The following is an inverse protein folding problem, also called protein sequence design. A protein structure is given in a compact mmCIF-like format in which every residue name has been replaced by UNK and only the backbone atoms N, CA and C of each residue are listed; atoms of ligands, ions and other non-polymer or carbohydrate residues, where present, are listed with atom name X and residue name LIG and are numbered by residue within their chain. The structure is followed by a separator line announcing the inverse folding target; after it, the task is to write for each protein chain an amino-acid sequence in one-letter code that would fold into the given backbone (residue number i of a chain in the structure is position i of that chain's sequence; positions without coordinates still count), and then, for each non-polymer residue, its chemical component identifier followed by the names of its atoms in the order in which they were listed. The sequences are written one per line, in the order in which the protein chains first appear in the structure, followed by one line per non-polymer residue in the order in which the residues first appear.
data_IF_467301263503
#
_entry.id   IF_467301263503
#
_cell.length_a   1.000
_cell.length_b   1.000
_cell.length_c   1.000
_cell.angle_alpha   90.00
_cell.angle_beta   90.00
_cell.angle_gamma   90.00
#
_symmetry.space_group_name_H-M   'P 1'
#
loop_
_entity.id
_entity.type
_entity.pdbx_description
1 polymer ?
#
# COMPACT_ATOMS: atom_id res chain seq x y z
N UNK A 1 44.57 68.95 3.32
CA UNK A 1 42.95 67.95 3.88
C UNK A 1 42.34 67.53 2.79
N UNK A 2 43.22 66.16 2.36
CA UNK A 2 42.61 65.29 1.48
C UNK A 2 43.58 63.69 2.15
N UNK A 3 42.59 63.24 2.69
CA UNK A 3 43.32 62.04 3.77
C UNK A 3 42.75 61.17 4.65
N UNK A 4 41.26 61.62 4.68
CA UNK A 4 40.33 60.55 5.14
C UNK A 4 38.84 60.96 5.09
N UNK A 5 38.91 60.66 3.57
CA UNK A 5 37.58 60.40 3.28
C UNK A 5 37.57 59.98 2.19
N UNK A 6 37.96 58.37 2.38
CA UNK A 6 37.88 56.99 1.90
C UNK A 6 37.94 55.72 2.57
N UNK A 7 37.32 55.89 3.68
CA UNK A 7 37.46 54.48 4.46
C UNK A 7 36.10 54.95 5.69
N UNK A 8 34.96 55.28 5.16
CA UNK A 8 33.82 54.79 5.79
C UNK A 8 32.68 54.49 5.25
N UNK A 9 32.71 53.99 4.01
CA UNK A 9 31.73 53.14 3.06
C UNK A 9 32.11 52.11 2.59
N UNK A 10 32.77 51.20 3.18
CA UNK A 10 33.02 49.48 2.59
C UNK A 10 32.82 49.00 4.08
N UNK A 11 31.16 49.41 4.67
CA UNK A 11 31.23 48.21 5.51
C UNK A 11 30.17 47.08 4.44
N UNK A 12 31.39 46.34 4.50
CA UNK A 12 30.83 45.15 3.59
C UNK A 12 29.80 44.53 4.25
N UNK A 13 28.86 44.27 4.09
CA UNK A 13 27.82 43.48 4.43
C UNK A 13 28.14 42.16 4.00
N UNK A 14 28.62 41.54 4.86
CA UNK A 14 28.80 39.88 5.33
C UNK A 14 27.38 39.45 5.79
N UNK A 15 26.37 39.37 4.94
CA UNK A 15 24.75 38.77 5.36
C UNK A 15 25.48 37.29 5.46
N UNK A 16 25.90 37.11 6.53
CA UNK A 16 26.22 35.36 6.41
C UNK A 16 24.69 33.92 6.27
N UNK A 17 25.15 33.98 4.87
CA UNK A 17 23.90 33.43 4.41
C UNK A 17 24.29 31.96 5.13
N UNK A 18 23.54 31.93 5.93
CA UNK A 18 23.59 30.36 6.91
C UNK A 18 22.97 29.54 5.59
N UNK A 19 24.09 28.94 4.95
CA UNK A 19 23.36 28.08 4.25
C UNK A 19 22.48 26.71 5.39
N UNK A 20 20.75 26.81 5.13
CA UNK A 20 20.65 25.63 6.06
C UNK A 20 20.87 24.32 5.07
N UNK A 21 21.71 23.55 5.92
CA UNK A 21 22.11 21.61 5.51
C UNK A 21 20.54 21.46 4.63
N UNK A 22 21.12 21.24 3.46
CA UNK A 22 19.46 20.49 2.63
C UNK A 22 19.26 19.03 3.70
N UNK A 23 17.98 18.98 4.31
CA UNK A 23 17.49 17.78 4.81
C UNK A 23 17.87 16.52 3.91
N UNK A 24 18.53 15.24 4.53
CA UNK A 24 18.52 14.21 3.61
C UNK A 24 17.39 13.85 3.07
N UNK A 25 17.64 13.59 1.91
CA UNK A 25 16.46 12.25 1.25
C UNK A 25 15.24 11.72 2.44
N UNK A 26 16.55 11.02 2.51
CA UNK A 26 15.79 9.46 3.75
C UNK A 26 15.11 10.15 4.81
N UNK A 27 15.48 11.41 5.82
CA UNK A 27 14.74 11.85 6.48
C UNK A 27 13.33 12.56 6.04
N UNK A 28 13.53 12.95 5.12
CA UNK A 28 12.38 13.29 4.08
C UNK A 28 10.94 11.99 3.89
N UNK A 29 11.51 10.89 3.38
CA UNK A 29 11.15 9.79 3.54
C UNK A 29 10.52 9.15 4.35
N UNK A 30 10.99 9.26 5.90
CA UNK A 30 10.70 9.06 6.91
C UNK A 30 9.53 10.06 7.84
N UNK A 31 10.21 11.05 7.53
CA UNK A 31 8.27 11.99 7.91
C UNK A 31 7.14 11.87 6.98
N UNK A 32 7.83 11.37 5.60
CA UNK A 32 6.53 11.09 4.69
C UNK A 32 5.50 10.23 5.40
N UNK A 33 6.23 8.78 5.79
CA UNK A 33 5.39 7.62 6.29
C UNK A 33 4.88 8.07 7.87
N UNK A 34 5.48 9.06 8.48
CA UNK A 34 5.15 9.72 9.90
C UNK A 34 3.61 10.26 9.52
N UNK A 35 3.37 11.22 8.61
CA UNK A 35 2.31 11.41 8.07
C UNK A 35 1.28 11.15 7.26
N UNK A 36 1.75 9.49 6.72
CA UNK A 36 0.87 8.72 6.19
C UNK A 36 0.40 8.24 7.84
N UNK A 37 0.85 7.48 8.74
CA UNK A 37 0.49 6.81 9.60
C UNK A 37 -0.53 7.63 10.55
N UNK A 38 -0.37 9.09 10.33
CA UNK A 38 -1.25 10.01 11.08
C UNK A 38 -2.52 9.76 10.28
N UNK A 39 -3.03 9.63 8.90
CA UNK A 39 -4.02 9.69 7.57
C UNK A 39 -3.97 11.42 7.23
N UNK A 40 -2.73 11.98 7.36
CA UNK A 40 -2.13 13.08 6.71
C UNK A 40 -1.63 12.96 5.06
N UNK A 41 -2.33 12.12 4.25
CA UNK A 41 -1.71 11.61 3.10
C UNK A 41 -1.40 12.89 2.01
N UNK A 42 -1.63 14.11 2.64
CA UNK A 42 -1.24 15.52 2.01
C UNK A 42 0.31 15.86 2.04
N UNK A 43 0.23 15.97 3.26
CA UNK A 43 1.25 16.42 3.72
C UNK A 43 2.77 15.35 3.83
N UNK A 44 2.04 14.19 3.58
CA UNK A 44 3.07 12.60 2.97
C UNK A 44 3.40 12.77 1.88
N UNK A 45 2.77 13.27 0.84
CA UNK A 45 3.44 13.59 -0.43
C UNK A 45 4.25 14.66 -0.83
N UNK A 46 3.93 16.04 0.01
CA UNK A 46 4.33 16.90 -0.33
C UNK A 46 5.73 16.53 0.12
N UNK A 47 6.01 16.03 1.64
CA UNK A 47 7.80 15.17 2.06
C UNK A 47 8.12 14.00 1.17
N UNK A 48 7.73 13.42 0.23
CA UNK A 48 7.88 12.25 -0.49
C UNK A 48 8.54 13.43 -1.86
N UNK A 49 7.45 14.41 -2.86
CA UNK A 49 8.20 15.16 -3.28
C UNK A 49 9.64 15.66 -3.32
N UNK A 50 9.75 16.26 -2.07
CA UNK A 50 10.56 16.90 -1.40
C UNK A 50 12.13 15.99 -1.53
N UNK A 51 11.76 14.81 -0.99
CA UNK A 51 12.71 14.01 -1.07
C UNK A 51 13.26 13.31 -2.38
N UNK A 52 12.23 12.87 -3.34
CA UNK A 52 12.82 13.23 -4.70
C UNK A 52 13.38 14.00 -5.51
N UNK A 53 13.28 15.38 -5.24
CA UNK A 53 14.08 16.74 -5.77
C UNK A 53 15.55 16.32 -5.11
N UNK A 54 15.21 15.97 -4.19
CA UNK A 54 16.91 16.22 -3.16
C UNK A 54 17.49 14.50 -3.56
N UNK A 55 16.99 14.05 -4.03
CA UNK A 55 17.75 12.11 -4.78
C UNK A 55 18.09 12.95 -6.17
N UNK A 56 16.85 13.27 -6.97
CA UNK A 56 17.66 14.05 -8.41
C UNK A 56 18.66 14.70 -8.16
N UNK A 57 18.70 15.88 -7.56
CA UNK A 57 19.59 16.62 -7.41
C UNK A 57 21.48 15.83 -6.75
N UNK A 58 20.79 14.87 -6.51
CA UNK A 58 22.16 13.70 -6.14
C UNK A 58 22.40 12.93 -7.22
N UNK A 59 21.93 12.56 -7.83
CA UNK A 59 22.06 11.92 -9.35
C UNK A 59 21.80 10.19 -8.72
N UNK A 60 20.69 10.09 -7.37
CA UNK A 60 20.81 9.08 -6.95
C UNK A 60 19.15 8.46 -7.30
N UNK A 61 19.33 7.44 -8.55
CA UNK A 61 17.85 6.95 -9.00
C UNK A 61 17.04 5.93 -8.43
N UNK A 62 17.89 5.47 -7.79
CA UNK A 62 17.34 4.23 -6.59
C UNK A 62 16.24 4.91 -6.30
N UNK A 63 16.78 5.70 -5.30
CA UNK A 63 16.39 6.94 -4.05
C UNK A 63 15.05 7.76 -4.44
N UNK A 64 15.47 7.89 -5.64
CA UNK A 64 14.48 8.56 -6.64
C UNK A 64 13.25 7.48 -7.08
N UNK A 65 13.28 6.39 -7.62
CA UNK A 65 12.80 5.56 -7.74
C UNK A 65 11.65 5.06 -6.56
N UNK A 66 12.35 5.09 -5.49
CA UNK A 66 11.59 4.40 -4.65
C UNK A 66 10.87 5.58 -3.45
N UNK A 67 11.36 6.36 -3.97
CA UNK A 67 10.66 7.94 -3.56
C UNK A 67 9.18 8.30 -3.99
N UNK A 68 9.10 7.81 -5.41
CA UNK A 68 7.87 7.89 -6.29
C UNK A 68 6.87 6.70 -5.83
N UNK A 69 7.91 5.50 -5.42
CA UNK A 69 6.28 4.31 -5.22
C UNK A 69 6.21 4.59 -3.73
N UNK A 70 6.69 5.14 -2.80
CA UNK A 70 5.83 6.12 -1.78
C UNK A 70 4.75 7.69 -2.36
N UNK A 71 5.27 8.23 -3.01
CA UNK A 71 4.18 9.11 -3.62
C UNK A 71 3.31 8.24 -4.06
N UNK A 72 3.01 7.21 -4.57
CA UNK A 72 2.00 6.49 -5.31
C UNK A 72 1.00 5.73 -3.95
N UNK A 73 1.83 5.39 -2.96
CA UNK A 73 0.92 5.25 -1.95
C UNK A 73 0.32 6.28 -1.33
N UNK A 74 0.88 7.71 -1.23
CA UNK A 74 -0.10 9.04 -0.36
C UNK A 74 -1.15 9.30 -1.80
N UNK A 75 -0.61 9.30 -3.08
CA UNK A 75 -1.70 9.77 -3.90
C UNK A 75 -2.79 8.48 -4.17
N UNK A 76 -3.13 7.32 -3.97
CA UNK A 76 -4.15 6.44 -3.48
C UNK A 76 -4.74 6.55 -2.00
N UNK A 77 -4.46 7.19 -1.19
CA UNK A 77 -4.84 7.95 0.05
C UNK A 77 -5.93 8.47 0.05
N UNK A 78 -5.04 9.71 -1.11
CA UNK A 78 -6.38 10.91 -1.57
C UNK A 78 -7.03 11.04 -2.55
N UNK A 79 -6.98 9.47 -3.15
CA UNK A 79 -7.97 9.49 -4.14
C UNK A 79 -7.33 9.52 -5.75
N UNK A 80 -6.40 9.94 -5.67
CA UNK A 80 -6.08 10.01 -6.85
C UNK A 80 -5.01 9.47 -7.50
N UNK A 81 -6.34 8.49 -7.86
CA UNK A 81 -5.90 7.17 -8.79
C UNK A 81 -5.45 7.54 -10.15
N UNK A 82 -5.60 8.25 -10.54
CA UNK A 82 -5.01 8.57 -12.53
C UNK A 82 -3.49 8.88 -12.06
N UNK A 83 -3.22 9.98 -11.41
CA UNK A 83 -2.06 10.85 -11.19
C UNK A 83 -1.12 9.70 -10.22
N UNK A 84 -1.20 8.56 -9.58
CA UNK A 84 -0.89 7.55 -9.16
C UNK A 84 -0.25 6.60 -10.51
N UNK A 85 -1.19 6.60 -10.97
CA UNK A 85 -1.26 5.28 -12.05
C UNK A 85 -0.07 6.09 -13.48
N UNK A 86 -0.71 7.38 -13.74
CA UNK A 86 0.77 8.19 -14.66
C UNK A 86 2.03 8.37 -13.92
N UNK A 87 2.31 8.47 -12.70
CA UNK A 87 3.53 7.92 -12.02
C UNK A 87 4.29 7.36 -12.34
N UNK A 88 3.71 5.98 -12.07
CA UNK A 88 4.12 4.70 -12.23
C UNK A 88 4.42 4.80 -13.92
N UNK A 89 3.42 4.64 -14.31
CA UNK A 89 3.65 4.86 -16.16
C UNK A 89 5.25 5.29 -16.21
N UNK A 90 5.07 6.54 -16.28
CA UNK A 90 6.58 7.75 -16.55
C UNK A 90 7.39 7.18 -16.09
N UNK A 91 7.62 6.56 -14.79
CA UNK A 91 8.52 5.90 -14.43
C UNK A 91 9.21 4.61 -15.01
N UNK A 92 8.37 4.26 -15.75
CA UNK A 92 9.04 3.23 -17.16
C UNK A 92 8.92 4.34 -18.08
N UNK A 93 9.27 5.11 -18.78
CA UNK A 93 9.34 5.59 -19.83
C UNK A 93 7.85 5.86 -20.35
N UNK A 94 6.37 5.43 -20.21
CA UNK A 94 5.57 5.05 -21.20
C UNK A 94 4.30 5.86 -20.65
N UNK A 95 4.03 6.09 -22.08
CA UNK A 95 2.46 6.87 -21.60
C UNK A 95 1.52 5.95 -22.16
N UNK A 96 1.33 4.77 -22.37
CA UNK A 96 0.66 4.04 -22.89
C UNK A 96 0.70 2.74 -21.83
N UNK A 97 -0.52 1.69 -21.55
CA UNK A 97 0.10 0.61 -21.31
C UNK A 97 0.42 -0.47 -22.17
N UNK A 98 0.22 -0.87 -23.35
CA UNK A 98 1.28 -1.68 -24.10
C UNK A 98 2.59 -1.80 -24.20
N UNK A 99 3.04 -0.23 -23.72
CA UNK A 99 4.58 -0.03 -23.53
C UNK A 99 4.95 -0.65 -22.90
N UNK A 100 4.19 -0.74 -21.45
CA UNK A 100 4.53 -0.69 -19.67
C UNK A 100 5.69 -1.82 -19.88
N UNK A 101 5.13 -3.34 -20.33
CA UNK A 101 5.13 -4.37 -19.77
C UNK A 101 6.51 -4.94 -20.56
N UNK A 102 6.93 -4.21 -21.72
CA UNK A 102 8.05 -4.52 -22.07
C UNK A 102 9.36 -3.70 -21.90
N UNK A 103 8.77 -2.76 -20.71
CA UNK A 103 9.80 -1.63 -20.50
C UNK A 103 10.25 -2.42 -18.95
N UNK A 104 9.61 -3.01 -18.76
CA UNK A 104 9.96 -3.51 -17.26
C UNK A 104 11.29 -4.56 -17.42
N UNK A 105 12.47 -4.35 -16.64
CA UNK A 105 13.27 -5.09 -16.16
C UNK A 105 13.05 -6.40 -15.79
N UNK A 106 13.77 -7.39 -16.30
CA UNK A 106 13.12 -9.19 -16.08
C UNK A 106 13.64 -9.21 -14.65
N UNK A 107 15.02 -8.45 -13.51
CA UNK A 107 15.18 -8.61 -12.72
C UNK A 107 14.86 -7.06 -11.91
N UNK A 108 13.84 -6.42 -11.41
CA UNK A 108 13.82 -5.31 -10.84
C UNK A 108 14.19 -4.70 -9.60
N UNK A 109 14.99 -3.89 -9.62
CA UNK A 109 15.66 -3.35 -7.99
C UNK A 109 14.30 -3.31 -7.26
N UNK A 110 14.63 -3.31 -5.77
CA UNK A 110 13.87 -3.18 -4.77
C UNK A 110 12.47 -1.88 -4.74
N UNK A 111 13.48 -1.04 -5.36
CA UNK A 111 12.74 0.17 -5.50
C UNK A 111 11.70 -0.03 -6.58
N UNK A 112 12.23 -0.41 -8.03
CA UNK A 112 11.10 -1.31 -8.84
C UNK A 112 10.21 -1.48 -8.70
N UNK A 113 10.45 -2.99 -7.97
CA UNK A 113 9.41 -3.85 -7.32
C UNK A 113 8.42 -2.96 -6.66
N UNK A 114 8.97 -2.25 -5.64
CA UNK A 114 8.06 -1.68 -4.81
C UNK A 114 7.23 -0.59 -5.46
N UNK A 115 7.50 0.29 -6.16
CA UNK A 115 6.94 0.69 -7.62
C UNK A 115 6.09 0.04 -8.60
N UNK A 116 6.33 -0.64 -8.97
CA UNK A 116 5.48 -1.62 -9.71
C UNK A 116 4.85 -2.09 -8.68
N UNK A 117 4.34 -2.61 -7.34
CA UNK A 117 3.43 -3.29 -6.55
C UNK A 117 2.57 -1.98 -6.50
N UNK A 118 2.96 -0.97 -6.14
CA UNK A 118 2.13 0.25 -6.07
C UNK A 118 1.06 0.65 -7.37
N UNK A 119 1.72 0.25 -8.31
CA UNK A 119 1.11 0.34 -9.68
C UNK A 119 0.00 -0.51 -10.06
N UNK A 120 0.13 -2.04 -9.36
CA UNK A 120 -0.72 -2.67 -9.56
C UNK A 120 -1.62 -2.84 -8.30
N UNK A 121 -1.27 -2.08 -7.38
CA UNK A 121 -2.13 -1.59 -6.06
C UNK A 121 -2.96 -0.71 -6.95
N UNK A 122 -2.72 0.62 -7.31
CA UNK A 122 -3.73 1.71 -8.25
C UNK A 122 -4.49 0.92 -8.97
N UNK A 123 -4.01 0.02 -9.88
CA UNK A 123 -4.98 -0.56 -11.36
C UNK A 123 -5.92 -1.21 -10.55
N UNK A 124 -6.17 -2.22 -9.70
CA UNK A 124 -6.98 -2.67 -8.48
C UNK A 124 -7.69 -1.73 -7.79
N UNK A 125 -7.40 -0.19 -7.44
CA UNK A 125 -8.76 0.55 -7.02
C UNK A 125 -9.40 1.17 -7.97
N UNK A 126 -8.66 1.52 -9.26
CA UNK A 126 -8.85 1.54 -10.30
C UNK A 126 -10.22 0.48 -11.00
N UNK A 127 -10.09 -0.60 -10.37
CA UNK A 127 -11.00 -1.74 -10.88
C UNK A 127 -10.78 -2.01 -12.37
N UNK A 128 -9.44 -2.24 -12.53
CA UNK A 128 -8.76 -1.93 -13.81
C UNK A 128 -8.10 -3.37 -13.90
N UNK A 129 -9.16 -4.91 -13.64
CA UNK A 129 -8.34 -5.82 -12.77
C UNK A 129 -7.80 -6.42 -13.87
N UNK A 130 -8.16 -6.77 -15.42
CA UNK A 130 -6.99 -7.30 -16.24
C UNK A 130 -5.76 -6.69 -16.10
N UNK A 131 -5.73 -5.45 -15.87
CA UNK A 131 -4.09 -4.92 -16.16
C UNK A 131 -3.82 -4.71 -15.12
N UNK A 132 -4.09 -5.45 -14.18
CA UNK A 132 -3.55 -5.29 -12.62
C UNK A 132 -2.99 -6.81 -12.64
N UNK A 133 -3.92 -7.83 -13.13
CA UNK A 133 -3.29 -9.83 -13.31
C UNK A 133 -2.54 -9.47 -13.82
N UNK A 134 -2.56 -8.72 -15.37
CA UNK A 134 -1.47 -8.94 -16.55
C UNK A 134 -0.19 -8.56 -15.86
N UNK A 135 0.06 -7.31 -15.28
CA UNK A 135 1.33 -6.77 -14.64
C UNK A 135 1.58 -7.68 -13.13
N UNK A 136 0.76 -8.38 -12.52
CA UNK A 136 1.13 -8.99 -11.46
C UNK A 136 2.30 -10.31 -11.85
N UNK A 137 1.62 -10.90 -13.05
CA UNK A 137 1.91 -12.43 -13.43
C UNK A 137 2.78 -12.18 -14.65
N UNK A 138 3.27 -11.23 -15.07
CA UNK A 138 4.38 -10.98 -15.87
C UNK A 138 5.47 -10.40 -15.29
N UNK A 139 5.69 -10.35 -14.02
CA UNK A 139 6.84 -9.83 -12.88
C UNK A 139 7.18 -10.84 -12.13
N UNK A 140 7.90 -11.98 -12.87
CA UNK A 140 8.52 -13.00 -11.76
C UNK A 140 9.15 -12.51 -10.58
N UNK A 141 9.61 -11.63 -10.54
CA UNK A 141 9.69 -10.87 -9.39
C UNK A 141 8.79 -10.99 -7.72
N UNK A 142 7.84 -10.74 -8.43
CA UNK A 142 6.79 -10.55 -7.33
C UNK A 142 6.19 -11.97 -6.97
N UNK A 143 6.13 -13.08 -7.57
CA UNK A 143 6.52 -14.39 -7.30
C UNK A 143 7.09 -14.90 -5.99
N UNK A 144 8.42 -14.43 -5.67
CA UNK A 144 9.05 -14.22 -5.03
C UNK A 144 9.37 -13.37 -3.80
N UNK A 145 8.06 -12.35 -3.60
CA UNK A 145 7.81 -11.49 -2.50
C UNK A 145 6.37 -12.18 -1.72
N UNK A 146 6.50 -11.92 -0.56
CA UNK A 146 5.39 -12.26 -0.09
C UNK A 146 4.38 -11.03 0.46
N UNK A 147 4.89 -9.59 -0.02
CA UNK A 147 3.76 -8.47 -0.21
C UNK A 147 3.07 -8.87 -1.29
N UNK A 148 4.09 -8.75 -2.66
CA UNK A 148 3.59 -8.94 -3.53
C UNK A 148 2.47 -10.24 -3.55
N UNK A 149 2.69 -11.28 -3.30
CA UNK A 149 2.11 -12.32 -3.13
C UNK A 149 0.61 -11.85 -2.29
N UNK A 150 0.75 -11.42 -1.43
CA UNK A 150 -0.67 -10.66 -0.95
C UNK A 150 -1.59 -9.97 -1.24
N UNK A 151 -0.59 -8.91 -2.32
CA UNK A 151 -1.49 -7.99 -3.22
C UNK A 151 -2.13 -8.79 -4.26
N UNK A 152 -1.76 -9.68 -4.74
CA UNK A 152 -1.80 -10.16 -6.04
C UNK A 152 -3.13 -10.99 -5.29
N UNK A 153 -3.35 -11.64 -4.52
CA UNK A 153 -4.37 -12.52 -3.57
C UNK A 153 -5.20 -11.56 -3.64
N UNK A 154 -5.39 -10.25 -3.27
CA UNK A 154 -6.35 -9.10 -2.65
C UNK A 154 -7.13 -8.52 -4.32
N UNK A 155 -6.18 -9.15 -5.40
CA UNK A 155 -6.52 -8.35 -6.87
C UNK A 155 -7.93 -8.97 -6.99
N UNK A 156 -7.34 -10.86 -7.15
CA UNK A 156 -8.29 -11.79 -7.21
C UNK A 156 -9.53 -11.83 -5.87
N UNK A 157 -9.59 -11.74 -5.19
CA UNK A 157 -10.39 -11.64 -4.35
C UNK A 157 -11.64 -10.10 -4.67
N UNK A 158 -10.96 -9.21 -5.18
CA UNK A 158 -11.31 -8.13 -5.52
C UNK A 158 -12.24 -7.86 -7.43
N UNK A 159 -11.68 -9.14 -7.55
CA UNK A 159 -11.86 -9.99 -9.08
C UNK A 159 -13.51 -10.69 -8.59
N UNK A 160 -13.30 -11.53 -8.16
CA UNK A 160 -14.66 -12.65 -7.26
C UNK A 160 -15.95 -11.81 -6.66
N UNK A 161 -15.50 -10.34 -6.06
CA UNK A 161 -16.33 -9.86 -5.47
C UNK A 161 -17.26 -8.94 -6.89
N UNK A 162 -16.41 -8.18 -7.91
CA UNK A 162 -17.05 -8.05 -9.33
C UNK A 162 -17.49 -8.79 -10.24
N UNK A 163 -17.64 -10.29 -10.17
CA UNK A 163 -17.73 -10.93 -11.02
C UNK A 163 -19.53 -11.58 -11.08
N UNK A 164 -20.34 -10.97 -11.67
CA UNK A 164 -21.87 -11.97 -11.87
C UNK A 164 -21.49 -13.39 -12.59
N UNK A 165 -20.74 -14.46 -12.94
CA UNK A 165 -20.50 -15.09 -13.31
C UNK A 165 -20.24 -15.98 -12.17
N UNK A 166 -20.99 -17.30 -11.82
CA UNK A 166 -19.96 -17.90 -10.50
C UNK A 166 -19.15 -18.88 -10.74
N UNK A 167 -18.35 -19.35 -11.91
CA UNK A 167 -17.35 -20.00 -12.22
C UNK A 167 -16.49 -19.08 -12.37
N UNK A 168 -16.77 -17.91 -13.31
CA UNK A 168 -15.88 -17.21 -12.90
C UNK A 168 -15.13 -16.56 -11.73
N UNK A 169 -16.21 -16.21 -10.77
CA UNK A 169 -16.01 -15.91 -9.11
C UNK A 169 -15.25 -17.35 -8.69
N UNK A 170 -15.63 -18.01 -9.00
CA UNK A 170 -14.78 -19.52 -8.23
C UNK A 170 -13.46 -19.19 -8.44
N UNK A 171 -12.87 -19.51 -10.01
CA UNK A 171 -12.14 -19.68 -10.61
C UNK A 171 -10.72 -18.22 -9.55
N UNK A 172 -11.53 -16.91 -9.53
CA UNK A 172 -10.84 -15.67 -9.05
C UNK A 172 -10.38 -16.20 -7.68
N UNK A 173 -11.58 -16.97 -7.08
CA UNK A 173 -11.56 -16.86 -5.45
C UNK A 173 -9.94 -18.21 -5.13
N UNK A 174 -10.27 -19.23 -6.09
CA UNK A 174 -8.91 -20.07 -6.21
C UNK A 174 -7.63 -19.92 -6.42
N UNK A 175 -7.32 -18.76 -7.47
CA UNK A 175 -5.90 -18.23 -7.55
C UNK A 175 -5.93 -16.87 -6.59
N UNK A 176 -6.81 -16.46 -5.92
CA UNK A 176 -6.86 -15.33 -4.42
C UNK A 176 -6.08 -16.20 -3.81
N UNK A 177 -6.80 -17.45 -3.18
CA UNK A 177 -6.89 -18.15 -2.26
C UNK A 177 -4.97 -18.89 -2.11
N UNK A 178 -4.50 -19.35 -3.43
CA UNK A 178 -3.07 -19.68 -3.84
C UNK A 178 -2.27 -18.73 -3.66
N UNK A 179 -2.81 -17.38 -3.55
CA UNK A 179 -1.62 -16.28 -3.54
C UNK A 179 -1.66 -16.00 -2.13
N UNK A 180 -2.49 -15.72 -1.43
CA UNK A 180 -2.85 -15.54 -0.10
C UNK A 180 -1.94 -16.57 0.76
N UNK A 181 -2.20 -17.66 0.20
CA UNK A 181 -1.41 -19.15 1.48
C UNK A 181 -0.24 -18.85 0.94
N UNK A 182 0.55 -18.86 -0.16
CA UNK A 182 2.20 -18.62 -0.32
C UNK A 182 2.29 -17.34 -0.10
N UNK A 183 1.89 -16.22 -0.04
CA UNK A 183 2.07 -14.88 0.72
C UNK A 183 2.01 -14.95 2.46
N UNK A 184 1.63 -15.78 2.75
CA UNK A 184 1.42 -16.21 4.35
C UNK A 184 2.53 -17.06 4.77
N UNK A 185 2.79 -18.27 4.03
CA UNK A 185 4.01 -18.81 4.45
C UNK A 185 5.09 -18.29 4.49
N UNK A 186 5.48 -17.68 3.37
CA UNK A 186 6.96 -16.78 3.00
C UNK A 186 6.58 -15.64 4.26
N UNK A 187 5.69 -14.93 4.63
CA UNK A 187 5.50 -13.97 5.81
C UNK A 187 6.10 -14.56 7.30
N UNK A 188 5.92 -16.15 7.20
CA UNK A 188 6.25 -16.91 8.89
C UNK A 188 7.39 -16.59 8.62
N UNK A 189 8.05 -17.16 7.49
CA UNK A 189 9.78 -17.43 7.32
C UNK A 189 10.10 -16.26 7.52
N UNK A 190 9.72 -15.36 7.20
CA UNK A 190 10.48 -13.85 7.22
C UNK A 190 10.40 -13.23 8.71
N UNK A 191 9.33 -13.54 9.34
CA UNK A 191 8.74 -13.42 10.16
C UNK A 191 8.31 -12.41 10.31
N UNK A 192 7.75 -11.52 9.63
CA UNK A 192 6.55 -10.29 9.28
C UNK A 192 5.43 -10.55 9.55
N UNK A 193 5.53 -10.20 11.06
CA UNK A 193 3.92 -10.36 12.05
C UNK A 193 2.96 -9.31 11.37
N UNK A 194 3.14 -8.10 10.60
CA UNK A 194 1.98 -7.56 9.81
C UNK A 194 1.36 -7.91 9.03
N UNK A 195 2.28 -8.71 8.07
CA UNK A 195 1.53 -9.23 6.62
C UNK A 195 1.08 -10.48 7.06
N UNK A 196 1.84 -11.39 8.06
CA UNK A 196 1.04 -12.61 8.09
C UNK A 196 -0.41 -12.33 9.03
N UNK A 197 -1.14 -11.20 9.46
CA UNK A 197 -2.17 -10.81 9.69
C UNK A 197 -3.05 -10.03 9.22
N UNK A 198 -2.42 -9.57 7.93
CA UNK A 198 -3.10 -9.09 7.03
C UNK A 198 -3.45 -10.33 5.76
N UNK A 199 -2.10 -11.34 5.94
CA UNK A 199 -2.65 -12.62 4.25
C UNK A 199 -3.78 -13.26 5.52
N UNK A 200 -3.85 -13.11 6.57
CA UNK A 200 -4.76 -14.26 7.50
C UNK A 200 -6.13 -13.68 7.46
N UNK A 201 -6.31 -12.31 7.71
CA UNK A 201 -7.67 -11.36 7.36
C UNK A 201 -7.98 -11.63 6.40
N UNK A 202 -7.14 -11.36 5.13
CA UNK A 202 -7.84 -11.78 3.40
C UNK A 202 -8.28 -13.14 3.01
N UNK A 203 -7.87 -14.23 3.86
CA UNK A 203 -7.73 -15.32 3.75
C UNK A 203 -9.14 -15.55 4.18
N UNK A 204 -9.32 -14.92 5.54
CA UNK A 204 -10.67 -15.00 5.65
C UNK A 204 -11.79 -14.35 5.48
N UNK A 205 -11.67 -13.03 4.65
CA UNK A 205 -12.42 -12.50 3.59
C UNK A 205 -12.58 -13.24 2.17
N UNK A 206 -12.13 -14.19 2.02
CA UNK A 206 -11.76 -14.78 1.01
C UNK A 206 -12.74 -15.50 1.62
N UNK A 207 -13.01 -16.53 2.36
CA UNK A 207 -13.46 -17.74 2.62
C UNK A 207 -15.23 -17.82 3.51
N UNK A 208 -15.27 -16.18 3.30
CA UNK A 208 -16.86 -15.54 4.19
C UNK A 208 -17.22 -15.62 2.40
N UNK A 209 -16.65 -14.91 1.61
CA UNK A 209 -17.33 -14.93 0.44
C UNK A 209 -17.72 -16.57 0.14
N UNK A 210 -16.94 -17.15 -0.53
CA UNK A 210 -17.40 -18.61 -0.46
C UNK A 210 -18.22 -18.92 -0.12
N UNK A 211 -18.56 -18.77 1.20
CA UNK A 211 -19.63 -19.46 1.94
C UNK A 211 -20.88 -18.64 1.77
N UNK A 212 -20.73 -17.14 1.60
CA UNK A 212 -22.02 -16.60 1.05
C UNK A 212 -22.40 -17.29 -0.75
N UNK A 213 -21.15 -16.84 -1.41
CA UNK A 213 -21.81 -17.30 -3.00
C UNK A 213 -21.84 -18.88 -2.95
N UNK A 214 -21.65 -19.59 -2.79
CA UNK A 214 -21.22 -21.10 -2.71
C UNK A 214 -21.65 -21.93 -1.49
N UNK A 215 -21.47 -21.77 -0.37
CA UNK A 215 -22.15 -22.23 0.60
C UNK A 215 -21.28 -23.52 1.11
N UNK A 216 -19.97 -22.99 0.50
CA UNK A 216 -18.99 -24.29 0.90
C UNK A 216 -18.20 -24.00 2.37
N UNK A 217 -17.96 -24.55 2.91
CA UNK A 217 -17.30 -25.12 4.35
C UNK A 217 -15.87 -25.04 3.97
N UNK A 218 -15.15 -23.88 3.62
CA UNK A 218 -13.61 -23.41 3.79
C UNK A 218 -12.96 -23.30 5.27
N UNK A 219 -11.73 -24.02 5.30
CA UNK A 219 -11.27 -23.89 6.63
C UNK A 219 -10.65 -22.50 6.84
N UNK A 220 -11.55 -22.15 8.15
CA UNK A 220 -11.24 -20.65 8.34
C UNK A 220 -10.28 -20.76 9.49
N UNK A 221 -9.10 -19.62 8.72
CA UNK A 221 -8.01 -19.37 9.40
C UNK A 221 -7.62 -19.07 10.69
N UNK A 222 -7.12 -19.22 11.85
CA UNK A 222 -7.28 -18.76 13.05
C UNK A 222 -6.53 -17.22 13.02
N UNK A 223 -6.98 -16.32 13.77
CA UNK A 223 -6.29 -15.20 14.35
C UNK A 223 -6.23 -14.51 15.35
N UNK A 224 -4.67 -14.57 16.18
CA UNK A 224 -4.06 -14.35 17.34
C UNK A 224 -4.90 -12.71 17.56
N UNK A 225 -5.47 -12.31 18.30
CA UNK A 225 -6.21 -11.58 19.21
C UNK A 225 -5.13 -10.47 19.49
N UNK A 226 -4.23 -11.87 20.89
CA UNK A 226 -3.08 -10.60 21.33
C UNK A 226 -2.09 -10.46 20.07
N UNK A 227 -1.61 -10.77 18.87
CA UNK A 227 -0.81 -10.64 17.92
C UNK A 227 -1.79 -9.24 17.38
N UNK A 228 -2.62 -9.06 17.38
CA UNK A 228 -3.25 -7.79 16.53
C UNK A 228 -2.83 -6.60 17.32
N UNK A 229 -3.32 -7.08 18.90
CA UNK A 229 -2.65 -5.68 19.76
C UNK A 229 -1.24 -5.25 19.85
N UNK A 230 -0.42 -6.26 19.21
CA UNK A 230 0.69 -5.86 18.94
C UNK A 230 1.63 -4.45 17.96
N UNK A 231 0.31 -4.66 16.88
CA UNK A 231 0.70 -4.37 15.89
C UNK A 231 0.62 -2.40 16.02
N UNK A 232 0.93 -1.27 15.22
CA UNK A 232 0.97 -0.18 14.90
C UNK A 232 -0.61 0.19 14.60
N UNK A 233 -1.05 1.31 15.18
CA UNK A 233 -3.14 1.14 15.10
C UNK A 233 -3.22 1.67 13.61
N UNK A 234 -2.72 1.99 12.87
CA UNK A 234 -3.13 2.26 11.47
C UNK A 234 -3.39 1.08 10.71
N UNK A 235 -2.06 -0.01 11.09
CA UNK A 235 -2.26 -1.68 11.38
C UNK A 235 -3.57 -2.25 11.44
N UNK A 236 -3.41 -2.47 12.70
CA UNK A 236 -4.98 -2.51 13.43
C UNK A 236 -6.30 -2.36 12.73
N UNK A 237 -6.24 -0.81 12.16
CA UNK A 237 -7.37 -0.38 11.46
C UNK A 237 -7.41 -1.42 10.21
N UNK A 238 -6.71 -1.31 9.51
CA UNK A 238 -6.52 -2.20 8.06
C UNK A 238 -6.58 -3.36 8.29
N UNK A 239 -6.20 -4.43 9.66
CA UNK A 239 -6.86 -5.59 9.79
C UNK A 239 -8.22 -5.39 9.63
N UNK A 240 -8.74 -4.72 11.35
CA UNK A 240 -9.99 -4.85 11.13
C UNK A 240 -10.90 -4.88 10.06
N UNK A 241 -10.80 -3.94 9.27
CA UNK A 241 -11.88 -3.79 8.04
C UNK A 241 -11.52 -5.07 7.20
N UNK A 242 -10.44 -5.78 6.74
CA UNK A 242 -10.18 -6.67 6.24
C UNK A 242 -11.15 -7.89 7.19
N UNK A 243 -10.96 -7.59 8.18
CA UNK A 243 -12.11 -8.84 8.70
C UNK A 243 -13.34 -8.52 8.91
N UNK A 244 -13.95 -7.29 9.59
CA UNK A 244 -15.08 -6.72 9.23
C UNK A 244 -15.68 -7.20 7.87
N UNK A 245 -15.18 -6.83 6.39
CA UNK A 245 -15.65 -7.75 5.44
C UNK A 245 -16.05 -8.74 4.83
N UNK A 246 -14.94 -10.15 5.69
CA UNK A 246 -14.96 -11.17 5.87
C UNK A 246 -15.72 -11.65 6.60
N UNK A 247 -16.20 -11.19 8.17
CA UNK A 247 -16.91 -11.90 9.21
C UNK A 247 -18.30 -11.54 9.23
N UNK A 248 -18.79 -10.21 7.79
CA UNK A 248 -19.81 -10.03 7.92
C UNK A 248 -20.87 -11.39 7.37
N UNK A 249 -20.13 -12.11 6.78
CA UNK A 249 -20.87 -12.51 5.64
C UNK A 249 -20.58 -14.49 6.88
N UNK A 250 -20.04 -14.62 7.50
CA UNK A 250 -19.99 -15.96 7.96
C UNK A 250 -20.59 -15.85 9.38
N UNK A 251 -21.61 -16.72 9.27
CA UNK A 251 -22.08 -17.30 10.69
C UNK A 251 -21.27 -18.29 11.17
N UNK A 252 -20.74 -17.69 12.03
CA UNK A 252 -19.13 -18.23 12.36
C UNK A 252 -19.50 -17.47 14.11
N UNK A 253 -18.19 -18.20 15.12
CA UNK A 253 -18.75 -17.30 16.53
C UNK A 253 -17.69 -17.19 16.98
N UNK A 254 -16.48 -17.46 16.33
CA UNK A 254 -15.48 -16.90 16.49
C UNK A 254 -15.27 -15.57 15.81
N UNK A 255 -16.13 -15.29 14.50
CA UNK A 255 -16.04 -14.10 13.90
C UNK A 255 -16.90 -12.99 14.66
N UNK A 256 -17.84 -13.45 15.50
CA UNK A 256 -18.80 -12.77 16.37
C UNK A 256 -17.71 -12.22 18.03
N UNK A 257 -17.02 -12.67 18.44
CA UNK A 257 -16.15 -12.78 19.14
C UNK A 257 -14.58 -11.77 19.22
N UNK A 258 -14.16 -12.07 18.07
CA UNK A 258 -13.00 -11.13 17.76
C UNK A 258 -13.22 -9.95 17.09
N UNK A 259 -14.35 -9.65 16.07
CA UNK A 259 -14.94 -8.50 15.80
C UNK A 259 -14.83 -7.29 16.89
N UNK A 260 -15.98 -7.49 17.51
CA UNK A 260 -16.37 -6.42 18.56
C UNK A 260 -15.28 -6.13 19.53
N UNK A 261 -13.93 -6.74 19.53
CA UNK A 261 -12.83 -6.31 20.34
C UNK A 261 -11.87 -5.89 19.21
N UNK A 262 -11.56 -6.39 17.78
CA UNK A 262 -10.74 -5.45 17.14
C UNK A 262 -11.65 -3.91 17.14
N UNK A 263 -12.88 -4.00 17.01
CA UNK A 263 -13.44 -2.46 16.81
C UNK A 263 -13.75 -1.40 17.71
N UNK A 264 -13.76 -2.62 19.33
CA UNK A 264 -13.02 -1.30 20.64
C UNK A 264 -12.19 -0.91 20.55
N UNK A 265 -10.87 -1.37 19.74
CA UNK A 265 -9.35 -0.65 19.71
C UNK A 265 -9.04 0.58 19.60
N UNK A 266 -10.30 1.33 18.69
CA UNK A 266 -10.07 2.62 18.16
C UNK A 266 -10.32 2.59 17.13
N UNK A 267 -11.52 3.79 16.42
CA UNK A 267 -11.67 5.15 15.83
C UNK A 267 -12.79 4.99 15.52
N UNK A 268 -13.78 5.90 15.66
CA UNK A 268 -15.38 6.50 14.92
C UNK A 268 -15.44 5.51 13.74
N UNK A 269 -14.80 5.97 12.89
CA UNK A 269 -15.25 5.48 11.25
C UNK A 269 -14.80 4.20 11.07
N UNK A 270 -14.46 3.17 11.69
CA UNK A 270 -14.54 1.87 11.48
C UNK A 270 -15.36 1.30 12.36
N UNK A 271 -15.94 2.02 13.48
CA UNK A 271 -16.84 1.57 14.12
C UNK A 271 -18.57 1.92 13.54
N UNK A 272 -18.82 3.44 12.92
CA UNK A 272 -19.47 3.35 11.55
C UNK A 272 -19.51 2.59 10.49
N UNK A 273 -18.48 2.27 10.04
CA UNK A 273 -18.50 1.51 8.92
C UNK A 273 -18.82 0.27 8.88
N UNK A 274 -18.46 -0.77 10.31
CA UNK A 274 -18.74 -1.92 10.72
C UNK A 274 -20.61 -1.94 10.97
N UNK A 275 -20.50 -0.98 11.81
CA UNK A 275 -21.93 -1.17 12.07
C UNK A 275 -23.38 -0.70 10.74
N UNK A 276 -22.67 0.05 9.94
CA UNK A 276 -23.22 0.31 8.63
C UNK A 276 -23.38 -1.09 7.92
N UNK A 277 -22.71 -2.07 7.85
CA UNK A 277 -22.83 -3.47 7.14
C UNK A 277 -23.94 -4.41 8.07
N UNK A 278 -23.38 -3.76 9.73
CA UNK A 278 -24.16 -5.20 10.48
C UNK A 278 -25.46 -4.80 10.78
N UNK A 279 -26.05 -3.67 10.11
CA UNK A 279 -27.68 -3.27 9.79
C UNK A 279 -28.22 -3.14 8.67
N UNK A 280 -27.26 -3.47 7.62
CA UNK A 280 -27.78 -3.62 5.88
C UNK A 280 -28.54 -5.09 6.00
N UNK A 281 -29.45 -5.09 6.58
CA UNK A 281 -30.56 -6.43 5.82
C UNK A 281 -30.93 -5.81 4.91
#
# INVERSE_FOLDING_TARGET
MIRYLILAVVTFCLSVTTFATPVPPATLNSEGFYWLDKGNATTALEKFRKAEAAYQQAGHSEGMIGTKANQIIALRRLGRLEEACELAAQTFTSTCWATVLPSIPSSPSPAQAALLQGFVETLTDQKRFDRAIELFEQVPAFLNSASALFSGGNIYLEVAKSQQNLDASSRALESGRRYLADALARANESHDKTLQLFAQASLLNLAGLEQQQFKQATQIPSISIDALQELAVPDQERVALLLAEGWGNLDDPQAKQVLPRAIASQNPAIKSRALLQQFSI
#
